data_IF_663292980399
#
_entry.id   IF_663292980399
#
_cell.length_a   1.000
_cell.length_b   1.000
_cell.length_c   1.000
_cell.angle_alpha   90.00
_cell.angle_beta   90.00
_cell.angle_gamma   90.00
#
_symmetry.space_group_name_H-M   'P 1'
#
loop_
_entity.id
_entity.type
_entity.pdbx_description
1 polymer ?
#
# COMPACT_ATOMS: atom_id res chain seq x y z
N UNK A 1 -15.59 -19.25 -15.61
CA UNK A 1 -15.09 -18.36 -14.49
C UNK A 1 -15.35 -16.45 -14.70
N UNK A 2 -16.42 -16.24 -14.00
CA UNK A 2 -16.43 -14.88 -13.88
C UNK A 2 -15.41 -14.14 -13.59
N UNK A 3 -14.26 -13.30 -13.96
CA UNK A 3 -13.61 -12.54 -13.38
C UNK A 3 -13.98 -11.40 -12.46
N UNK A 4 -13.36 -11.32 -11.85
CA UNK A 4 -13.37 -10.20 -10.63
C UNK A 4 -13.68 -8.67 -11.01
N UNK A 5 -14.82 -8.08 -10.48
CA UNK A 5 -14.86 -6.89 -10.57
C UNK A 5 -13.88 -5.45 -10.47
N UNK A 6 -13.30 -5.29 -10.92
CA UNK A 6 -12.57 -3.98 -10.56
C UNK A 6 -13.42 -2.40 -10.81
N UNK A 7 -13.01 -2.06 -10.01
CA UNK A 7 -12.81 -0.66 -10.13
C UNK A 7 -11.56 0.16 -10.06
N UNK A 8 -12.00 1.68 -11.66
CA UNK A 8 -10.64 2.74 -10.96
C UNK A 8 -11.05 3.43 -10.24
N UNK A 9 -9.74 4.06 -9.21
CA UNK A 9 -9.85 4.47 -8.01
C UNK A 9 -8.94 5.76 -7.92
N UNK A 10 -9.25 7.17 -7.83
CA UNK A 10 -8.16 8.03 -7.46
C UNK A 10 -8.14 8.95 -6.44
N UNK A 11 -6.58 8.65 -6.07
CA UNK A 11 -6.04 9.39 -4.73
C UNK A 11 -5.12 10.48 -4.68
N UNK A 12 -5.46 11.53 -3.68
CA UNK A 12 -4.83 12.64 -3.27
C UNK A 12 -5.27 13.38 -4.48
N UNK A 13 -6.37 13.63 -4.47
CA UNK A 13 -7.00 14.67 -5.62
C UNK A 13 -7.09 13.96 -7.19
N UNK A 14 -6.13 13.11 -7.49
CA UNK A 14 -6.12 12.20 -8.72
C UNK A 14 -5.09 12.09 -9.28
N UNK A 15 -3.86 13.02 -8.38
CA UNK A 15 -2.42 12.56 -9.02
C UNK A 15 -2.09 11.41 -8.87
N UNK A 16 -2.46 10.50 -8.62
CA UNK A 16 -2.48 8.80 -8.66
C UNK A 16 -3.64 7.87 -8.92
N UNK A 17 -3.57 7.24 -10.01
CA UNK A 17 -4.78 6.19 -9.69
C UNK A 17 -4.35 5.02 -9.82
N UNK A 18 -5.57 4.30 -9.33
CA UNK A 18 -5.29 2.55 -9.36
C UNK A 18 -5.92 1.39 -9.77
N UNK A 19 -5.93 0.50 -10.20
CA UNK A 19 -7.14 -0.76 -10.01
C UNK A 19 -7.34 -1.41 -9.06
N UNK A 20 -8.45 -1.55 -8.26
CA UNK A 20 -8.53 -2.52 -7.42
C UNK A 20 -9.81 -3.60 -7.45
N UNK A 21 -10.25 -4.47 -6.94
CA UNK A 21 -11.45 -5.26 -6.83
C UNK A 21 -12.67 -4.24 -6.12
N UNK A 22 -13.90 -4.58 -6.33
CA UNK A 22 -14.73 -3.34 -5.61
C UNK A 22 -15.16 -3.79 -4.03
N UNK A 23 -14.42 -4.90 -3.93
CA UNK A 23 -14.62 -5.32 -2.71
C UNK A 23 -13.74 -4.69 -1.40
N UNK A 24 -12.68 -4.24 -2.22
CA UNK A 24 -12.15 -3.10 -0.99
C UNK A 24 -12.29 -2.00 -0.72
N UNK A 25 -12.87 -1.72 0.46
CA UNK A 25 -13.13 -0.29 0.92
C UNK A 25 -12.07 0.18 1.27
N UNK A 26 -12.09 1.76 1.00
CA UNK A 26 -11.35 2.59 1.20
C UNK A 26 -10.98 3.89 1.85
N UNK A 27 -10.02 3.46 2.80
CA UNK A 27 -9.81 4.98 3.59
C UNK A 27 -8.43 5.75 3.63
N UNK A 28 -8.57 7.33 3.89
CA UNK A 28 -7.45 8.17 3.85
C UNK A 28 -7.11 8.68 5.29
N UNK A 29 -6.03 8.32 5.61
CA UNK A 29 -5.31 8.95 6.80
C UNK A 29 -4.36 9.89 6.21
N UNK A 30 -4.66 11.26 6.51
CA UNK A 30 -3.17 11.56 5.97
C UNK A 30 -2.25 11.73 4.86
N UNK A 31 -1.00 11.06 4.71
CA UNK A 31 -0.16 10.52 3.69
C UNK A 31 -0.14 9.13 3.42
N UNK A 32 -1.45 8.21 3.97
CA UNK A 32 -1.62 7.03 4.01
C UNK A 32 -2.86 6.75 3.73
N UNK A 33 -2.78 6.08 2.53
CA UNK A 33 -3.98 5.54 1.93
C UNK A 33 -4.63 4.02 2.13
N UNK A 34 -5.37 3.44 2.91
CA UNK A 34 -5.66 1.88 3.22
C UNK A 34 -6.53 1.44 2.37
N UNK A 35 -6.81 0.40 1.88
CA UNK A 35 -7.71 -0.67 1.08
C UNK A 35 -7.96 -1.91 2.21
N UNK A 36 -9.12 -1.90 2.58
CA UNK A 36 -9.41 -3.12 3.89
C UNK A 36 -10.38 -4.22 2.52
N UNK A 37 -10.25 -5.28 2.88
CA UNK A 37 -10.93 -6.53 2.03
C UNK A 37 -11.44 -6.68 3.68
N UNK A 38 -13.06 -6.33 4.16
CA UNK A 38 -13.97 -6.46 5.33
C UNK A 38 -13.99 -8.19 5.27
N UNK A 39 -14.09 -8.74 3.89
CA UNK A 39 -14.35 -10.81 3.70
C UNK A 39 -13.19 -11.65 4.02
N UNK A 40 -12.09 -10.67 3.93
CA UNK A 40 -11.01 -11.48 3.96
C UNK A 40 -10.17 -11.09 4.95
N UNK A 41 -10.29 -10.28 5.63
CA UNK A 41 -9.47 -9.81 7.21
C UNK A 41 -8.06 -9.52 6.30
N UNK A 42 -7.62 -8.89 4.98
CA UNK A 42 -6.72 -7.91 4.30
C UNK A 42 -6.58 -6.71 4.17
N UNK A 43 -5.80 -6.03 4.77
CA UNK A 43 -5.08 -4.45 4.39
C UNK A 43 -4.29 -4.57 3.65
N UNK A 44 -4.66 -3.63 2.40
CA UNK A 44 -3.79 -2.95 1.80
C UNK A 44 -3.17 -1.79 2.04
N UNK A 45 -1.78 -1.14 2.24
CA UNK A 45 -1.26 -0.08 3.02
C UNK A 45 -0.74 0.78 1.79
N UNK A 46 -0.62 1.88 1.22
CA UNK A 46 0.11 2.28 0.31
C UNK A 46 0.38 3.89 0.72
N UNK A 47 1.81 4.19 1.04
CA UNK A 47 2.48 5.32 2.07
C UNK A 47 3.63 5.94 0.80
N UNK A 48 3.77 6.86 0.95
CA UNK A 48 4.84 8.13 0.43
C UNK A 48 5.67 8.27 0.99
N UNK A 49 7.03 8.00 0.71
CA UNK A 49 8.43 7.78 1.81
C UNK A 49 9.43 8.37 0.61
N UNK A 50 10.33 8.90 1.26
CA UNK A 50 11.15 10.07 0.76
C UNK A 50 12.16 9.36 0.71
N UNK A 51 12.88 9.43 -0.75
CA UNK A 51 13.70 8.92 -1.32
C UNK A 51 15.61 8.88 -0.67
N UNK A 52 15.40 7.32 -0.50
CA UNK A 52 16.24 7.40 0.27
C UNK A 52 17.73 7.19 -1.12
N UNK A 53 18.51 8.56 -1.03
CA UNK A 53 19.69 8.40 -1.72
C UNK A 53 21.08 7.43 -1.39
N UNK A 54 20.81 7.15 -0.36
CA UNK A 54 22.12 5.97 0.28
C UNK A 54 21.59 4.12 -0.02
N UNK A 55 20.69 4.21 -0.53
CA UNK A 55 20.15 3.01 -0.57
C UNK A 55 20.04 2.31 -2.01
N UNK A 56 20.94 1.44 -2.25
CA UNK A 56 20.37 1.06 -3.69
C UNK A 56 19.11 0.75 -4.21
N UNK A 57 18.67 1.05 -5.69
CA UNK A 57 17.79 0.29 -6.30
C UNK A 57 16.78 -0.95 -5.82
N UNK A 58 17.97 -1.86 -6.04
CA UNK A 58 18.26 -3.56 -5.78
C UNK A 58 18.32 -4.19 -4.30
N UNK A 59 18.07 -2.93 -3.64
CA UNK A 59 18.51 -3.47 -2.17
C UNK A 59 16.80 -2.13 -1.29
N UNK A 60 16.53 -1.79 -2.23
CA UNK A 60 15.25 -0.76 -1.71
C UNK A 60 14.47 -1.42 -1.03
N UNK A 61 13.81 -2.42 -1.54
CA UNK A 61 12.84 -3.44 -1.13
C UNK A 61 12.91 -3.93 -0.01
N UNK A 62 13.95 -4.71 0.18
CA UNK A 62 14.77 -5.11 1.60
C UNK A 62 14.90 -4.06 2.82
N UNK A 63 15.57 -3.15 2.29
CA UNK A 63 15.39 -2.35 3.59
C UNK A 63 14.05 -1.56 3.84
N UNK A 64 13.59 -1.11 3.32
CA UNK A 64 12.04 -0.51 3.65
C UNK A 64 11.46 -2.03 4.27
N UNK A 65 11.52 -3.28 4.03
CA UNK A 65 10.73 -4.12 5.11
C UNK A 65 11.66 -4.21 6.14
N UNK A 66 12.42 -4.06 6.45
CA UNK A 66 13.69 -4.29 7.66
C UNK A 66 13.16 -3.08 8.04
N UNK A 67 13.08 -1.63 7.89
CA UNK A 67 13.08 -0.76 8.38
C UNK A 67 11.20 -1.06 9.11
N UNK A 68 10.29 -1.29 8.45
CA UNK A 68 8.83 -1.47 8.67
C UNK A 68 9.02 -2.41 9.88
N UNK A 69 9.83 -3.29 9.72
CA UNK A 69 9.48 -4.89 10.87
C UNK A 69 10.63 -4.12 12.18
N UNK A 70 11.50 -3.66 12.44
CA UNK A 70 12.26 -2.42 13.51
C UNK A 70 10.92 -1.93 14.35
N UNK A 71 10.67 -0.73 13.21
CA UNK A 71 9.40 -0.34 13.87
C UNK A 71 8.37 -1.03 14.67
N UNK A 72 8.32 -1.99 14.42
CA UNK A 72 6.86 -2.88 14.77
C UNK A 72 7.39 -3.25 15.97
N UNK A 73 8.76 -3.76 16.22
CA UNK A 73 9.10 -4.59 17.06
C UNK A 73 9.22 -6.14 16.20
N UNK A 74 9.21 -6.18 15.29
CA UNK A 74 8.92 -7.62 14.28
C UNK A 74 9.95 -8.18 14.45
N UNK A 75 10.39 -9.16 14.82
CA UNK A 75 11.29 -10.52 14.40
C UNK A 75 11.80 -10.90 12.98
N UNK A 76 12.52 -10.49 12.09
CA UNK A 76 12.32 -10.64 10.45
C UNK A 76 13.53 -12.69 10.67
#
# INVERSE_FOLDING_TARGET
MAGELVAQRAFFGGAITSIFPLRFEAAYLFLIFVLLDPSRDEILIFEFLEMKHEVPDDQSSTWFVQELANEQDAEL
#
